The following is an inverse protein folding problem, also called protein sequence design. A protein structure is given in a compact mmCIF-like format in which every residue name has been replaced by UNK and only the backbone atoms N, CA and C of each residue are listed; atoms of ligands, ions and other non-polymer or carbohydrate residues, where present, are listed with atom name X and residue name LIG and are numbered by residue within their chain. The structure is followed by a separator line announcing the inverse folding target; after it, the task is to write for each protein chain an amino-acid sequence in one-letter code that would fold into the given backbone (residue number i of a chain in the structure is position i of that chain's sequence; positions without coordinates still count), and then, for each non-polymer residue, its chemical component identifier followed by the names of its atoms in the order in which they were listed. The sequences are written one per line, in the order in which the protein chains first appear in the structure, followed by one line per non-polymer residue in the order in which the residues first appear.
data_IF_843323218723
#
_entry.id   IF_843323218723
#
_cell.length_a   1.000
_cell.length_b   1.000
_cell.length_c   1.000
_cell.angle_alpha   90.00
_cell.angle_beta   90.00
_cell.angle_gamma   90.00
#
_symmetry.space_group_name_H-M   'P 1'
#
loop_
_entity.id
_entity.type
_entity.pdbx_description
1 polymer ?
#
# COMPACT_ATOMS: atom_id res chain seq x y z
N UNK A 1 8.09 -21.02 -5.36
CA UNK A 1 9.23 -20.08 -5.75
C UNK A 1 10.65 -20.04 -5.39
N UNK A 2 11.00 -21.68 -5.58
CA UNK A 2 12.55 -22.11 -5.33
C UNK A 2 13.58 -21.21 -6.02
N UNK A 3 12.97 -21.40 -7.33
CA UNK A 3 14.32 -20.50 -7.77
C UNK A 3 14.66 -19.28 -7.12
N UNK A 4 14.04 -18.14 -6.68
CA UNK A 4 14.22 -17.39 -6.00
C UNK A 4 14.91 -17.54 -4.17
N UNK A 5 14.63 -18.35 -3.93
CA UNK A 5 15.29 -18.72 -2.50
C UNK A 5 16.25 -19.36 -2.34
N UNK A 6 16.88 -20.11 -3.86
CA UNK A 6 18.26 -20.45 -4.40
C UNK A 6 19.16 -19.27 -4.80
N UNK A 7 18.55 -18.68 -5.08
CA UNK A 7 19.58 -17.00 -5.77
C UNK A 7 19.96 -15.80 -4.47
N UNK A 8 18.65 -15.65 -3.50
CA UNK A 8 18.85 -15.16 -2.19
C UNK A 8 20.24 -15.83 -1.55
N UNK A 9 20.15 -17.20 -0.94
CA UNK A 9 20.73 -17.71 -0.68
C UNK A 9 22.50 -18.03 -0.91
N UNK A 10 22.12 -17.68 -2.37
CA UNK A 10 23.64 -17.69 -2.88
C UNK A 10 24.34 -16.37 -2.66
N UNK A 11 23.71 -15.28 -2.68
CA UNK A 11 23.53 -13.87 -2.10
C UNK A 11 23.81 -13.64 -0.56
N UNK A 12 23.56 -14.41 0.04
CA UNK A 12 24.21 -14.16 1.59
C UNK A 12 23.06 -14.28 1.95
N UNK A 13 21.84 -13.92 1.81
CA UNK A 13 20.48 -13.99 2.48
C UNK A 13 20.33 -14.85 2.98
N UNK A 14 20.32 -14.68 4.64
CA UNK A 14 19.75 -15.91 5.50
C UNK A 14 18.22 -15.98 5.76
N UNK A 15 17.52 -14.80 5.88
CA UNK A 15 16.09 -15.00 6.36
C UNK A 15 15.38 -14.50 5.03
N UNK A 16 14.82 -15.83 4.19
CA UNK A 16 13.76 -15.15 3.37
C UNK A 16 12.41 -16.37 3.44
N UNK A 17 11.60 -15.33 3.59
CA UNK A 17 10.40 -15.30 4.25
C UNK A 17 9.38 -16.11 3.30
N UNK A 18 8.01 -16.74 2.71
CA UNK A 18 7.34 -17.29 1.70
C UNK A 18 7.21 -15.42 1.12
N UNK A 19 6.80 -16.16 -0.18
CA UNK A 19 6.17 -14.99 -1.01
C UNK A 19 4.67 -14.42 -0.33
N UNK A 20 4.47 -12.92 -0.28
CA UNK A 20 3.13 -12.96 -0.14
C UNK A 20 1.97 -13.45 -0.35
N UNK A 21 2.19 -14.08 -1.45
CA UNK A 21 0.78 -15.06 -2.21
C UNK A 21 1.09 -16.40 -1.40
N UNK A 22 2.00 -16.73 -1.01
CA UNK A 22 1.58 -18.02 0.09
C UNK A 22 1.11 -18.15 1.44
N UNK A 23 1.91 -17.24 2.01
CA UNK A 23 1.69 -16.22 3.22
C UNK A 23 1.68 -15.02 3.43
N UNK A 24 0.35 -14.90 3.15
CA UNK A 24 -0.52 -12.97 3.19
C UNK A 24 -0.28 -12.97 4.54
N UNK A 25 0.51 -11.51 4.75
CA UNK A 25 1.03 -11.14 6.17
C UNK A 25 -0.17 -10.01 6.68
N UNK A 26 -0.88 -10.21 7.63
CA UNK A 26 -1.97 -9.13 7.90
C UNK A 26 -1.33 -7.68 7.93
N UNK A 27 -2.04 -6.55 7.26
CA UNK A 27 -1.36 -5.23 7.35
C UNK A 27 -0.19 -5.00 6.40
N UNK A 28 0.42 -5.99 5.50
CA UNK A 28 1.24 -5.48 4.73
C UNK A 28 0.96 -4.44 3.90
N UNK A 29 1.86 -3.45 3.08
CA UNK A 29 1.43 -2.67 2.29
C UNK A 29 2.15 -3.30 0.97
N UNK A 30 0.76 -3.09 0.85
CA UNK A 30 1.32 -4.25 -0.56
C UNK A 30 1.40 -2.60 -1.69
N UNK A 31 1.41 -1.22 -1.84
CA UNK A 31 1.90 -0.68 -2.53
C UNK A 31 2.05 0.51 -2.11
N UNK A 32 3.37 1.31 -2.28
CA UNK A 32 3.43 2.73 -2.20
C UNK A 32 3.30 3.63 -3.35
N UNK A 33 2.33 4.38 -3.39
CA UNK A 33 2.18 5.75 -4.53
C UNK A 33 3.08 7.31 -3.99
N UNK A 34 3.27 7.60 -4.92
CA UNK A 34 3.65 9.18 -5.35
C UNK A 34 2.06 10.09 -5.77
N UNK A 35 1.27 9.30 -6.21
CA UNK A 35 0.27 9.76 -6.83
C UNK A 35 -0.46 9.64 -5.73
N UNK A 36 -1.65 10.72 -4.94
CA UNK A 36 -1.96 11.22 -3.31
C UNK A 36 -3.46 11.52 -4.09
N UNK A 37 -4.58 10.83 -3.77
CA UNK A 37 -5.73 11.15 -4.20
C UNK A 37 -6.34 11.89 -3.30
N UNK A 38 -5.74 12.54 -2.26
CA UNK A 38 -6.43 13.43 -1.36
C UNK A 38 -6.06 15.24 -2.26
N UNK A 39 -4.76 14.65 -2.92
CA UNK A 39 -3.81 15.92 -3.98
C UNK A 39 -4.96 15.95 -4.77
N UNK A 40 -5.08 15.10 -5.21
CA UNK A 40 -6.38 14.99 -6.68
C UNK A 40 -7.53 15.31 -6.40
N UNK A 41 -7.97 15.68 -5.45
CA UNK A 41 -9.26 16.08 -5.21
C UNK A 41 -9.38 17.27 -4.49
N UNK A 42 -7.99 17.88 -4.21
CA UNK A 42 -8.09 19.13 -3.80
C UNK A 42 -7.77 19.67 -2.38
N UNK A 43 -7.59 18.23 -1.48
CA UNK A 43 -8.48 18.16 -0.39
C UNK A 43 -6.43 17.59 0.76
N UNK A 44 -5.51 17.80 -0.04
CA UNK A 44 -4.21 17.86 0.36
C UNK A 44 -4.07 18.71 1.46
N UNK A 45 -3.76 18.17 2.97
CA UNK A 45 -3.68 18.98 4.32
C UNK A 45 -2.25 20.03 3.96
N UNK A 46 -1.06 19.42 3.26
CA UNK A 46 -0.23 20.00 3.20
C UNK A 46 -0.29 21.12 2.09
N UNK A 47 -0.52 20.82 0.93
CA UNK A 47 -0.62 21.84 -0.32
C UNK A 47 -1.86 22.88 -0.44
N UNK A 48 -2.98 22.60 -0.28
CA UNK A 48 -3.98 22.84 -0.49
C UNK A 48 -4.57 23.64 0.50
N UNK A 49 -4.52 22.68 1.47
CA UNK A 49 -5.88 22.91 2.78
C UNK A 49 -7.15 22.93 2.75
N UNK A 50 -7.31 22.05 1.62
CA UNK A 50 -8.92 21.95 1.64
C UNK A 50 -9.32 20.81 2.59
N UNK A 51 -10.74 21.24 2.80
CA UNK A 51 -11.54 20.31 4.03
C UNK A 51 -12.20 19.16 3.33
N UNK A 52 -11.98 18.38 3.37
CA UNK A 52 -12.70 16.97 2.97
C UNK A 52 -14.14 16.92 3.31
N UNK A 53 -15.01 17.32 1.72
CA UNK A 53 -16.83 16.42 2.39
C UNK A 53 -16.72 14.88 2.96
N UNK A 54 -15.41 14.24 2.55
CA UNK A 54 -15.70 12.97 2.54
C UNK A 54 -15.21 12.36 4.26
N UNK A 55 -15.91 11.20 4.39
CA UNK A 55 -15.24 10.70 5.84
C UNK A 55 -14.71 9.89 5.41
N UNK A 56 -13.16 9.88 6.10
CA UNK A 56 -12.34 8.57 5.73
C UNK A 56 -12.37 7.32 6.43
N UNK A 57 -12.23 5.99 6.37
CA UNK A 57 -10.96 5.53 5.32
C UNK A 57 -11.81 5.63 3.91
N UNK A 58 -10.55 6.12 3.14
CA UNK A 58 -10.73 5.64 1.42
C UNK A 58 -10.32 4.26 1.21
N UNK A 59 -10.84 3.70 0.02
CA UNK A 59 -10.71 2.15 -0.68
C UNK A 59 -10.76 2.37 -2.13
N UNK A 60 -9.34 1.19 -2.85
CA UNK A 60 -10.03 0.73 -3.79
C UNK A 60 -11.14 -0.33 -4.25
N UNK A 61 -11.54 -0.39 -4.72
CA UNK A 61 -12.52 -1.57 -5.38
C UNK A 61 -12.40 -1.81 -6.67
N UNK A 62 -11.66 -3.39 -6.51
CA UNK A 62 -11.90 -4.19 -8.53
C UNK A 62 -12.88 -4.70 -8.37
N UNK A 63 -12.67 -4.63 -10.19
CA UNK A 63 -14.29 -5.15 -10.64
C UNK A 63 -14.32 -6.62 -9.77
N UNK A 64 -13.61 -7.27 -9.17
CA UNK A 64 -13.92 -8.79 -8.70
C UNK A 64 -14.31 -8.58 -7.10
N UNK A 65 -14.04 -7.27 -6.69
CA UNK A 65 -14.86 -6.74 -5.19
C UNK A 65 -13.71 -6.75 -4.65
N UNK A 66 -12.50 -7.29 -4.03
CA UNK A 66 -11.46 -6.67 -3.48
C UNK A 66 -11.59 -5.65 -2.92
N UNK A 67 -11.47 -5.53 -1.93
CA UNK A 67 -11.31 -4.00 -1.14
C UNK A 67 -9.98 -3.96 -0.60
N UNK A 68 -9.23 -2.57 -1.16
CA UNK A 68 -8.14 -2.60 -0.55
C UNK A 68 -8.16 -1.47 0.33
N UNK A 69 -7.49 -0.87 1.53
CA UNK A 69 -7.69 0.06 2.53
C UNK A 69 -6.66 1.35 2.12
N UNK A 70 -6.64 2.55 2.05
CA UNK A 70 -5.84 3.65 1.70
C UNK A 70 -5.45 4.40 3.06
N UNK A 71 -4.31 4.70 3.37
CA UNK A 71 -3.16 5.07 4.08
C UNK A 71 -2.72 6.51 3.76
N UNK A 72 -2.56 7.98 4.44
CA UNK A 72 -1.78 8.92 3.38
C UNK A 72 -1.05 9.72 4.59
N UNK A 73 0.42 9.44 4.32
CA UNK A 73 1.67 10.05 5.10
C UNK A 73 1.94 11.19 4.36
N UNK A 74 0.88 12.59 4.71
CA UNK A 74 1.45 13.53 4.09
C UNK A 74 2.42 14.15 4.42
N UNK A 75 3.37 13.93 5.53
CA UNK A 75 4.53 14.30 5.37
C UNK A 75 5.47 14.32 4.70
N UNK A 76 5.46 12.88 4.22
CA UNK A 76 6.38 12.35 2.98
C UNK A 76 5.54 12.26 1.69
N UNK A 77 4.51 12.71 1.45
CA UNK A 77 3.27 12.49 0.46
C UNK A 77 3.43 11.71 -0.05
N UNK A 78 3.10 10.21 0.62
CA UNK A 78 2.78 8.86 0.24
C UNK A 78 1.89 8.72 0.51
N UNK A 79 1.18 7.84 -0.63
CA UNK A 79 0.07 6.78 -0.45
C UNK A 79 0.24 5.88 -0.41
N UNK A 80 -0.18 4.68 0.73
CA UNK A 80 0.08 3.36 0.93
C UNK A 80 -1.56 2.04 0.77
N UNK A 81 -1.56 1.28 0.15
CA UNK A 81 -2.78 0.57 -0.26
C UNK A 81 -2.41 -0.94 0.63
N UNK A 82 -3.04 -0.90 1.35
CA UNK A 82 -3.37 -2.75 2.38
C UNK A 82 -4.36 -3.00 2.22
N UNK A 83 -4.43 -4.24 2.11
CA UNK A 83 -5.76 -5.26 1.98
C UNK A 83 -6.65 -5.14 3.04
N UNK A 84 -8.14 -5.06 2.74
CA UNK A 84 -8.96 -5.02 3.69
C UNK A 84 -9.24 -6.59 3.77
N UNK A 85 -9.03 -7.38 5.05
CA UNK A 85 -9.19 -8.27 5.42
C UNK A 85 -11.13 -8.36 5.85
#
# INVERSE_FOLDING_TARGET
NSQATAFYRDHGVTDIHPAYEQEPVKGAVLMFCKHCLRYSMGMCPTLQKGISPYKEPFYLITKNGKRFRLSFDCKNCLMQVTLTY
#
